data_IF_712557655396
#
_entry.id   IF_712557655396
#
_cell.length_a   1.000
_cell.length_b   1.000
_cell.length_c   1.000
_cell.angle_alpha   90.00
_cell.angle_beta   90.00
_cell.angle_gamma   90.00
#
_symmetry.space_group_name_H-M   'P 1'
#
loop_
_entity.id
_entity.type
_entity.pdbx_description
1 polymer ?
#
# COMPACT_ATOMS: atom_id res chain seq x y z
N UNK A 1 -23.67 41.57 -26.37
CA UNK A 1 -22.40 42.34 -26.11
C UNK A 1 -21.68 41.48 -25.78
N UNK A 2 -21.48 40.12 -24.78
CA UNK A 2 -21.19 39.69 -24.04
C UNK A 2 -19.76 38.57 -24.95
N UNK A 3 -19.84 38.76 -26.09
CA UNK A 3 -18.50 37.91 -26.70
C UNK A 3 -17.21 38.76 -26.75
N UNK A 4 -17.18 39.78 -26.58
CA UNK A 4 -15.95 40.78 -27.07
C UNK A 4 -15.29 40.74 -25.32
N UNK A 5 -16.11 40.64 -24.22
CA UNK A 5 -15.27 40.61 -23.18
C UNK A 5 -14.55 39.03 -22.62
N UNK A 6 -14.98 37.95 -23.32
CA UNK A 6 -14.35 36.60 -23.41
C UNK A 6 -13.52 36.79 -23.91
N UNK A 7 -12.87 37.38 -25.50
CA UNK A 7 -11.96 37.57 -26.20
C UNK A 7 -10.50 38.31 -25.50
N UNK A 8 -10.86 39.64 -24.77
CA UNK A 8 -10.29 39.91 -23.77
C UNK A 8 -9.90 39.56 -22.88
N UNK A 9 -10.10 38.80 -22.47
CA UNK A 9 -9.82 37.73 -20.70
C UNK A 9 -8.41 36.62 -21.34
N UNK A 10 -8.70 36.44 -22.41
CA UNK A 10 -7.72 34.86 -22.79
C UNK A 10 -6.42 35.54 -23.41
N UNK A 11 -6.21 37.39 -23.67
CA UNK A 11 -4.97 37.94 -23.79
C UNK A 11 -4.38 38.23 -22.61
N UNK A 12 -4.91 38.70 -21.76
CA UNK A 12 -4.68 39.03 -20.51
C UNK A 12 -4.43 37.61 -19.11
N UNK A 13 -3.96 36.94 -19.62
CA UNK A 13 -3.85 35.55 -18.68
C UNK A 13 -4.82 35.24 -17.63
N UNK A 14 -5.29 36.00 -17.20
CA UNK A 14 -6.65 36.10 -16.74
C UNK A 14 -7.65 35.39 -17.38
N UNK A 15 -7.84 34.06 -17.07
CA UNK A 15 -9.24 33.61 -18.25
C UNK A 15 -10.19 33.43 -16.70
N UNK A 16 -11.36 33.77 -17.16
CA UNK A 16 -12.40 33.91 -16.72
C UNK A 16 -12.57 32.62 -15.24
N UNK A 17 -12.60 33.02 -14.47
CA UNK A 17 -12.27 32.14 -12.90
C UNK A 17 -13.38 31.61 -13.10
N UNK A 18 -13.94 29.84 -13.31
CA UNK A 18 -14.60 29.05 -13.31
C UNK A 18 -15.36 28.94 -11.81
N UNK A 19 -16.62 29.31 -11.88
CA UNK A 19 -17.09 29.29 -10.50
C UNK A 19 -17.82 27.80 -10.31
N UNK A 20 -16.64 26.78 -10.01
CA UNK A 20 -17.73 25.32 -9.52
C UNK A 20 -17.79 25.29 -8.20
N UNK A 21 -18.75 25.07 -8.23
CA UNK A 21 -19.62 24.81 -7.06
C UNK A 21 -19.40 23.23 -6.48
N UNK A 22 -19.00 22.93 -5.56
CA UNK A 22 -19.16 21.70 -4.76
C UNK A 22 -20.33 21.59 -4.02
N UNK A 23 -20.80 20.69 -4.11
CA UNK A 23 -22.29 19.75 -3.52
C UNK A 23 -22.14 18.50 -3.04
N UNK A 24 -22.23 18.78 -1.62
CA UNK A 24 -21.90 17.17 -1.25
C UNK A 24 -23.26 17.21 -0.20
N UNK A 25 -23.72 15.82 0.19
CA UNK A 25 -24.78 15.62 1.33
C UNK A 25 -24.19 15.13 2.83
N UNK A 26 -24.06 15.92 3.32
CA UNK A 26 -23.31 15.32 4.72
C UNK A 26 -24.40 14.40 5.83
N UNK A 27 -23.23 13.12 6.18
CA UNK A 27 -24.24 12.19 6.90
C UNK A 27 -25.41 12.40 7.76
N UNK A 28 -25.13 13.87 8.28
CA UNK A 28 -26.49 14.46 9.05
C UNK A 28 -27.97 14.60 7.84
N UNK A 29 -27.51 14.68 6.87
CA UNK A 29 -28.57 15.15 5.55
C UNK A 29 -28.66 16.71 5.21
N UNK A 30 -27.72 17.24 5.76
CA UNK A 30 -27.20 18.47 5.64
C UNK A 30 -26.57 18.99 4.50
N UNK A 31 -26.83 19.82 3.27
CA UNK A 31 -26.65 20.37 2.38
C UNK A 31 -25.01 21.18 1.91
N UNK A 32 -23.83 20.36 1.62
CA UNK A 32 -23.16 21.46 1.97
C UNK A 32 -22.65 22.11 0.11
N UNK A 33 -22.89 23.57 0.56
CA UNK A 33 -22.17 23.76 -0.94
C UNK A 33 -21.37 24.96 -0.54
N UNK A 34 -20.13 24.87 -1.09
CA UNK A 34 -19.04 25.74 -1.43
C UNK A 34 -18.77 26.23 -2.95
N UNK A 35 -17.91 27.16 -3.17
CA UNK A 35 -17.56 27.35 -4.06
C UNK A 35 -15.79 26.59 -4.15
N UNK A 36 -15.46 26.13 -5.20
CA UNK A 36 -14.07 25.37 -5.23
C UNK A 36 -13.30 26.59 -5.25
N UNK A 37 -11.81 26.62 -4.40
CA UNK A 37 -10.76 27.32 -4.55
C UNK A 37 -9.53 26.48 -5.93
N UNK A 38 -8.70 27.44 -6.44
CA UNK A 38 -7.41 26.44 -6.90
C UNK A 38 -7.03 26.24 -5.73
N UNK A 39 -6.70 25.72 -4.21
CA UNK A 39 -6.64 25.47 -3.09
C UNK A 39 -7.38 24.46 -2.51
N UNK A 40 -7.08 23.30 -1.86
CA UNK A 40 -7.64 22.47 -1.32
C UNK A 40 -7.97 23.22 0.22
N UNK A 41 -9.53 22.95 -0.14
CA UNK A 41 -10.65 23.63 1.27
C UNK A 41 -10.97 22.42 1.82
N UNK A 42 -10.78 22.87 3.49
CA UNK A 42 -11.95 22.03 4.56
C UNK A 42 -12.62 22.54 5.19
N UNK A 43 -13.95 21.95 4.73
CA UNK A 43 -14.97 22.57 5.52
C UNK A 43 -15.61 21.86 6.25
N UNK A 44 -16.29 21.82 7.60
CA UNK A 44 -16.80 21.57 8.42
C UNK A 44 -18.62 21.68 8.67
N UNK A 45 -18.93 20.75 8.69
CA UNK A 45 -21.27 20.62 8.48
C UNK A 45 -21.30 21.59 9.63
N UNK A 46 -21.95 22.75 9.38
CA UNK A 46 -22.08 23.43 10.21
C UNK A 46 -23.56 22.96 11.45
N UNK A 47 -24.13 21.67 11.28
CA UNK A 47 -25.25 21.06 12.15
C UNK A 47 -24.21 19.90 12.94
N UNK A 48 -23.16 18.94 12.04
CA UNK A 48 -23.46 18.04 12.71
C UNK A 48 -21.62 18.01 12.89
N UNK A 49 -20.67 19.12 12.75
CA UNK A 49 -19.31 19.03 12.95
C UNK A 49 -18.58 18.01 11.85
N UNK A 50 -19.34 17.15 11.28
CA UNK A 50 -18.36 16.19 10.39
C UNK A 50 -17.68 17.29 9.06
N UNK A 51 -16.79 16.89 8.54
CA UNK A 51 -15.42 17.55 8.22
C UNK A 51 -15.49 16.71 6.50
N UNK A 52 -14.79 17.77 5.79
CA UNK A 52 -15.27 17.41 4.17
C UNK A 52 -13.96 17.97 3.57
N UNK A 53 -13.03 17.07 2.87
CA UNK A 53 -12.41 18.06 1.88
C UNK A 53 -12.66 18.30 0.41
N UNK A 54 -12.62 19.20 0.03
CA UNK A 54 -13.17 20.02 -1.00
C UNK A 54 -11.53 20.05 -2.42
N UNK A 55 -11.69 18.91 -2.88
CA UNK A 55 -10.03 19.23 -4.13
C UNK A 55 -10.10 20.44 -4.88
N UNK A 56 -9.21 20.84 -4.87
CA UNK A 56 -8.84 22.46 -5.71
C UNK A 56 -9.91 22.14 -7.37
N UNK A 57 -9.71 23.12 -7.93
CA UNK A 57 -10.23 23.07 -9.35
C UNK A 57 -8.88 22.64 -10.00
N UNK A 58 -9.25 22.08 -10.94
CA UNK A 58 -8.26 21.05 -11.63
C UNK A 58 -7.60 22.15 -12.71
N UNK A 59 -6.49 22.28 -12.79
CA UNK A 59 -5.82 23.36 -13.49
C UNK A 59 -5.58 22.60 -14.89
N UNK A 60 -5.94 21.68 -15.33
CA UNK A 60 -5.58 21.05 -16.87
C UNK A 60 -7.58 22.10 -17.20
N UNK A 61 -7.32 21.94 -18.42
CA UNK A 61 -8.62 22.18 -19.13
C UNK A 61 -9.18 21.19 -19.76
N UNK A 62 -10.72 20.82 -19.75
CA UNK A 62 -11.50 20.02 -19.54
C UNK A 62 -11.48 18.87 -20.83
N UNK A 63 -10.99 18.17 -21.65
CA UNK A 63 -10.62 17.66 -22.49
C UNK A 63 -11.43 17.71 -23.67
N UNK A 64 -11.69 18.66 -24.50
CA UNK A 64 -12.71 19.00 -25.84
C UNK A 64 -13.06 17.31 -25.90
N UNK A 65 -14.15 16.67 -26.57
CA UNK A 65 -14.38 15.70 -26.97
C UNK A 65 -13.81 16.26 -28.61
N UNK A 66 -13.62 14.65 -29.20
CA UNK A 66 -12.79 15.37 -30.70
C UNK A 66 -13.44 15.98 -31.69
N UNK A 67 -13.20 16.67 -32.45
CA UNK A 67 -14.30 17.68 -33.31
C UNK A 67 -15.03 16.03 -34.69
N UNK A 68 -16.18 15.90 -34.25
CA UNK A 68 -17.21 14.94 -34.42
C UNK A 68 -17.84 14.30 -34.02
N UNK A 69 -17.32 14.26 -32.63
CA UNK A 69 -17.85 13.74 -31.11
C UNK A 69 -19.34 13.60 -31.10
N UNK A 70 -20.14 12.57 -31.93
CA UNK A 70 -21.76 12.73 -31.11
C UNK A 70 -22.05 11.85 -30.48
N UNK A 71 -22.37 12.50 -28.86
CA UNK A 71 -22.59 11.53 -27.88
C UNK A 71 -23.90 10.68 -28.34
N UNK A 72 -23.23 9.04 -28.05
CA UNK A 72 -24.43 8.11 -28.69
C UNK A 72 -25.92 8.90 -27.29
N UNK A 73 -26.68 9.29 -27.49
CA UNK A 73 -27.82 9.55 -26.91
C UNK A 73 -28.08 8.07 -26.70
N UNK A 74 -28.08 7.19 -25.63
CA UNK A 74 -28.49 6.27 -24.96
C UNK A 74 -29.78 6.01 -25.58
N UNK A 75 -29.85 5.19 -26.58
CA UNK A 75 -31.10 5.13 -27.16
C UNK A 75 -32.14 4.73 -26.02
N UNK A 76 -33.22 5.00 -26.20
CA UNK A 76 -34.47 5.12 -25.37
C UNK A 76 -34.79 3.50 -26.38
N UNK A 77 -34.47 2.40 -26.49
CA UNK A 77 -34.95 1.07 -27.27
C UNK A 77 -34.59 -0.47 -25.98
N UNK A 78 -34.24 0.22 -24.86
CA UNK A 78 -34.54 -0.57 -23.87
C UNK A 78 -36.14 -0.96 -23.03
N UNK A 79 -36.71 -0.02 -23.62
CA UNK A 79 -38.24 -0.05 -22.73
C UNK A 79 -39.02 -1.28 -24.01
N UNK A 80 -38.65 -1.74 -24.87
CA UNK A 80 -39.84 -2.23 -25.88
C UNK A 80 -39.47 -3.81 -25.73
N UNK A 81 -38.33 -4.82 -25.36
CA UNK A 81 -38.13 -6.06 -26.03
C UNK A 81 -38.82 -6.66 -24.43
N UNK A 82 -39.96 -6.41 -23.95
CA UNK A 82 -40.71 -7.77 -23.04
C UNK A 82 -41.87 -8.24 -23.66
N UNK A 83 -42.44 -8.16 -24.89
CA UNK A 83 -44.05 -8.10 -25.36
C UNK A 83 -43.31 -8.71 -27.42
N UNK A 84 -42.95 -9.88 -27.18
CA UNK A 84 -43.17 -10.50 -28.42
C UNK A 84 -42.34 -11.77 -28.01
N UNK A 85 -43.44 -12.89 -27.93
CA UNK A 85 -43.40 -14.45 -28.14
C UNK A 85 -43.41 -14.61 -29.56
N UNK A 86 -42.57 -16.15 -29.77
CA UNK A 86 -42.86 -16.91 -31.03
C UNK A 86 -42.56 -16.40 -32.27
N UNK A 87 -41.97 -17.19 -33.13
CA UNK A 87 -41.83 -18.16 -33.75
C UNK A 87 -40.41 -18.19 -34.89
N UNK A 88 -40.65 -19.22 -35.11
CA UNK A 88 -39.77 -19.89 -36.10
C UNK A 88 -38.14 -20.01 -36.35
N UNK A 89 -37.49 -21.05 -36.60
CA UNK A 89 -36.65 -21.74 -37.08
C UNK A 89 -36.72 -21.69 -38.82
N UNK A 90 -35.81 -22.44 -39.53
CA UNK A 90 -34.35 -22.20 -39.62
C UNK A 90 -33.74 -22.08 -41.18
N UNK A 91 -33.25 -21.60 -41.45
CA UNK A 91 -31.85 -22.38 -42.56
C UNK A 91 -30.83 -21.31 -42.53
N UNK A 92 -29.90 -22.28 -43.23
CA UNK A 92 -28.17 -21.99 -43.45
C UNK A 92 -27.92 -21.36 -44.87
N UNK A 93 -27.02 -20.49 -44.87
CA UNK A 93 -26.11 -21.13 -46.34
C UNK A 93 -24.69 -20.09 -45.77
N UNK A 94 -23.81 -21.16 -46.55
CA UNK A 94 -22.55 -20.89 -46.70
C UNK A 94 -21.84 -20.15 -47.58
N UNK A 95 -20.37 -20.44 -47.87
CA UNK A 95 -19.35 -20.25 -47.81
C UNK A 95 -18.84 -18.18 -47.97
N UNK A 96 -16.88 -18.00 -48.57
CA UNK A 96 -16.24 -18.73 -48.97
C UNK A 96 -14.96 -17.78 -48.66
N UNK A 97 -13.34 -18.55 -48.43
CA UNK A 97 -12.47 -18.28 -48.83
C UNK A 97 -11.79 -17.10 -48.98
N UNK A 98 -10.82 -17.33 -48.33
CA UNK A 98 -9.86 -16.11 -48.75
C UNK A 98 -8.21 -15.89 -47.66
N UNK A 99 -6.99 -16.60 -47.43
CA UNK A 99 -6.02 -16.52 -47.67
C UNK A 99 -5.10 -15.75 -47.31
N UNK A 100 -3.88 -15.10 -46.81
CA UNK A 100 -2.70 -16.20 -47.17
C UNK A 100 -1.96 -15.22 -45.97
N UNK A 101 -1.17 -16.16 -45.05
CA UNK A 101 0.20 -15.98 -45.26
C UNK A 101 0.99 -16.74 -43.85
N UNK A 102 1.96 -17.36 -43.88
CA UNK A 102 2.38 -18.03 -42.56
C UNK A 102 3.63 -17.62 -42.27
N UNK A 103 4.04 -18.01 -41.04
CA UNK A 103 4.98 -17.93 -40.38
C UNK A 103 5.24 -19.33 -39.38
N UNK A 104 6.32 -20.30 -39.52
CA UNK A 104 6.50 -21.66 -38.83
C UNK A 104 6.96 -21.39 -37.42
N UNK A 105 6.70 -22.54 -36.61
CA UNK A 105 7.35 -23.28 -35.74
C UNK A 105 7.87 -22.59 -34.53
N UNK A 106 7.43 -22.96 -33.31
CA UNK A 106 8.45 -23.53 -32.61
C UNK A 106 7.54 -24.91 -31.72
N UNK A 107 7.98 -25.83 -31.14
CA UNK A 107 6.95 -26.83 -30.57
C UNK A 107 6.67 -26.84 -29.46
N UNK A 108 5.58 -27.22 -29.64
CA UNK A 108 4.97 -27.64 -28.20
C UNK A 108 5.72 -29.11 -27.50
N UNK A 109 5.82 -29.30 -25.88
CA UNK A 109 6.29 -30.39 -25.84
C UNK A 109 5.40 -29.74 -24.23
N UNK A 110 4.37 -30.42 -24.35
CA UNK A 110 3.10 -30.98 -23.38
C UNK A 110 2.68 -32.50 -23.71
N UNK A 111 3.20 -33.17 -23.29
CA UNK A 111 2.79 -34.58 -23.27
C UNK A 111 2.84 -34.73 -21.59
N UNK A 112 1.65 -34.75 -20.89
CA UNK A 112 1.23 -35.99 -20.06
C UNK A 112 1.03 -37.23 -20.72
N UNK A 113 1.60 -38.10 -20.50
CA UNK A 113 1.47 -39.77 -20.90
C UNK A 113 1.27 -40.76 -20.02
N UNK A 114 0.03 -41.66 -19.53
CA UNK A 114 -0.03 -42.53 -18.24
C UNK A 114 0.85 -43.66 -18.75
N UNK A 115 1.44 -44.67 -17.71
CA UNK A 115 1.48 -45.81 -18.43
C UNK A 115 2.24 -46.55 -17.39
N UNK A 116 1.90 -47.31 -16.76
CA UNK A 116 3.08 -48.72 -16.28
C UNK A 116 3.69 -48.46 -15.16
N UNK A 117 3.53 -48.90 -13.91
CA UNK A 117 4.22 -49.40 -12.72
C UNK A 117 4.67 -50.96 -13.25
N UNK A 118 5.35 -50.39 -13.51
CA UNK A 118 6.75 -51.78 -14.01
C UNK A 118 7.91 -51.81 -12.47
N UNK A 119 7.39 -52.93 -12.13
CA UNK A 119 8.10 -53.34 -10.22
C UNK A 119 9.39 -53.57 -10.93
N UNK A 120 10.23 -53.12 -11.27
CA UNK A 120 11.80 -53.53 -11.00
C UNK A 120 12.19 -53.10 -9.80
N UNK A 121 12.01 -54.88 -9.40
CA UNK A 121 13.16 -55.22 -7.98
C UNK A 121 14.36 -54.99 -8.23
N UNK A 122 14.60 -54.08 -7.48
CA UNK A 122 16.01 -53.57 -7.46
C UNK A 122 17.06 -54.27 -6.99
N UNK A 123 18.47 -54.81 -7.38
CA UNK A 123 18.77 -56.10 -6.98
C UNK A 123 19.60 -55.76 -5.33
N UNK A 124 18.78 -56.38 -4.21
CA UNK A 124 19.48 -55.97 -2.98
C UNK A 124 21.31 -55.42 -2.95
N UNK A 125 21.35 -54.46 -2.52
CA UNK A 125 22.04 -53.39 -2.54
C UNK A 125 22.99 -53.92 -1.29
N UNK A 126 23.80 -54.48 -2.45
CA UNK A 126 25.20 -55.27 -1.36
C UNK A 126 25.60 -53.90 -0.73
N UNK A 127 25.97 -54.16 0.19
CA UNK A 127 26.71 -53.01 1.48
C UNK A 127 27.65 -53.08 1.45
N UNK A 128 28.21 -52.00 0.54
CA UNK A 128 30.24 -52.13 0.20
C UNK A 128 30.81 -51.25 1.90
N UNK A 129 31.35 -51.96 2.36
CA UNK A 129 31.73 -51.48 3.61
C UNK A 129 32.45 -50.57 3.28
N UNK A 130 31.73 -49.08 3.96
CA UNK A 130 32.41 -47.40 3.79
C UNK A 130 33.74 -47.65 4.54
N UNK A 131 34.26 -48.06 5.57
CA UNK A 131 35.20 -48.41 6.52
C UNK A 131 36.55 -48.28 5.35
N UNK A 132 36.78 -48.76 4.64
CA UNK A 132 37.76 -48.79 3.92
C UNK A 132 38.52 -48.00 2.86
N UNK A 133 37.23 -47.18 2.23
CA UNK A 133 37.62 -45.71 1.37
C UNK A 133 37.95 -44.42 1.71
N UNK A 134 37.44 -43.98 3.37
CA UNK A 134 37.91 -42.94 4.24
C UNK A 134 39.78 -42.65 4.26
N UNK A 135 40.28 -43.86 4.08
CA UNK A 135 41.55 -43.55 4.83
C UNK A 135 42.71 -43.37 3.42
N UNK A 136 42.24 -42.97 1.83
CA UNK A 136 42.89 -42.51 0.64
C UNK A 136 42.82 -41.23 0.79
N UNK A 137 41.70 -40.36 1.12
CA UNK A 137 41.06 -38.65 1.22
C UNK A 137 42.63 -37.67 1.79
N UNK A 138 42.81 -38.53 3.25
CA UNK A 138 43.71 -37.78 4.11
C UNK A 138 45.08 -38.12 4.11
N UNK A 139 45.46 -37.73 2.92
CA UNK A 139 46.75 -37.56 2.42
C UNK A 139 47.29 -36.13 3.37
N UNK A 140 48.45 -36.07 4.02
CA UNK A 140 49.02 -35.43 4.74
C UNK A 140 49.27 -33.68 3.72
N UNK A 141 49.26 -34.07 2.36
CA UNK A 141 49.55 -32.89 2.07
C UNK A 141 48.14 -32.28 1.61
N UNK A 142 46.99 -32.98 1.62
CA UNK A 142 45.64 -32.60 1.06
C UNK A 142 45.29 -31.56 2.65
N UNK A 143 45.59 -32.42 3.95
CA UNK A 143 45.52 -31.70 4.61
C UNK A 143 45.69 -30.34 4.42
N UNK A 144 47.19 -29.87 4.52
CA UNK A 144 48.21 -28.56 4.88
C UNK A 144 47.55 -27.60 3.56
N UNK A 145 46.90 -28.38 2.49
CA UNK A 145 46.26 -27.47 1.38
C UNK A 145 45.20 -26.81 2.25
N UNK A 146 43.71 -27.82 2.26
CA UNK A 146 42.54 -27.07 3.18
C UNK A 146 42.82 -26.46 4.15
N UNK A 147 43.77 -26.69 5.00
CA UNK A 147 44.14 -25.51 5.89
C UNK A 147 44.69 -24.15 5.29
N UNK A 148 45.39 -24.22 4.37
CA UNK A 148 45.62 -22.48 3.80
C UNK A 148 44.60 -22.18 3.27
N UNK A 149 43.71 -23.36 2.54
CA UNK A 149 42.67 -22.99 1.87
C UNK A 149 41.82 -22.21 2.74
N UNK A 150 41.24 -22.58 3.60
CA UNK A 150 40.40 -22.56 5.29
C UNK A 150 40.92 -21.18 5.62
N UNK A 151 42.06 -20.73 5.77
CA UNK A 151 43.03 -19.59 6.54
C UNK A 151 42.72 -18.64 5.42
N UNK A 152 42.93 -18.54 3.87
CA UNK A 152 42.57 -17.72 3.35
C UNK A 152 41.69 -17.10 3.60
N UNK A 153 40.67 -18.43 3.33
CA UNK A 153 38.69 -17.74 3.58
C UNK A 153 38.82 -17.33 4.23
N UNK A 154 38.81 -17.67 5.75
CA UNK A 154 38.99 -16.95 7.06
C UNK A 154 39.48 -15.56 7.11
N UNK A 155 40.49 -15.99 6.29
CA UNK A 155 41.02 -14.23 6.60
C UNK A 155 40.34 -13.12 5.26
N UNK A 156 40.25 -13.51 4.36
CA UNK A 156 39.49 -12.67 3.09
C UNK A 156 37.73 -12.42 3.57
N UNK A 157 37.12 -13.28 4.42
CA UNK A 157 35.91 -13.07 5.06
C UNK A 157 35.81 -11.87 6.38
N UNK A 158 37.05 -12.21 6.98
CA UNK A 158 37.52 -11.17 8.16
C UNK A 158 37.99 -9.90 7.83
N UNK A 159 38.88 -9.67 6.61
CA UNK A 159 38.69 -8.82 5.89
C UNK A 159 37.62 -7.62 5.28
N UNK A 160 36.90 -8.17 4.67
CA UNK A 160 35.62 -8.08 3.64
C UNK A 160 34.81 -7.24 5.23
N UNK A 161 34.20 -8.20 6.43
CA UNK A 161 33.89 -7.96 7.62
C UNK A 161 34.42 -6.90 8.15
N UNK A 162 35.37 -6.83 8.17
CA UNK A 162 36.25 -5.19 8.52
C UNK A 162 36.00 -3.87 8.38
N UNK A 163 36.33 -4.31 6.52
CA UNK A 163 35.86 -3.21 5.91
C UNK A 163 34.90 -2.47 5.70
N UNK A 164 33.41 -3.49 5.77
CA UNK A 164 32.12 -2.98 5.82
C UNK A 164 31.46 -2.19 7.65
N UNK A 165 32.24 -3.00 8.23
CA UNK A 165 32.08 -1.98 9.81
C UNK A 165 33.08 -0.76 9.48
N UNK A 166 33.94 -0.56 8.91
CA UNK A 166 34.37 0.41 9.22
C UNK A 166 33.76 1.72 8.01
N UNK A 167 33.50 1.04 7.06
CA UNK A 167 32.60 1.76 6.35
C UNK A 167 31.30 2.28 6.77
N UNK A 168 30.52 1.30 7.34
CA UNK A 168 29.42 2.12 8.09
C UNK A 168 29.47 2.67 9.37
N UNK A 169 30.48 2.71 9.97
CA UNK A 169 30.88 3.94 10.59
C UNK A 169 31.24 4.91 10.32
N UNK A 170 31.99 5.25 9.52
CA UNK A 170 32.14 6.41 8.73
C UNK A 170 30.83 7.15 8.38
N UNK A 171 29.98 6.03 7.32
CA UNK A 171 29.15 7.11 6.95
C UNK A 171 27.57 6.96 7.54
N UNK A 172 27.66 6.08 8.60
CA UNK A 172 26.42 6.54 9.23
C UNK A 172 26.38 7.70 10.15
N UNK A 173 27.29 7.95 11.12
CA UNK A 173 27.25 9.71 11.45
C UNK A 173 26.75 10.51 10.05
N UNK A 174 27.99 10.84 9.33
CA UNK A 174 27.71 11.78 8.03
C UNK A 174 26.48 11.67 7.18
N UNK A 175 25.73 10.67 7.00
CA UNK A 175 24.70 10.41 6.25
C UNK A 175 23.58 11.10 7.27
N UNK A 176 23.00 10.39 8.59
CA UNK A 176 22.72 11.17 9.52
C UNK A 176 22.34 12.46 9.69
N UNK A 177 23.53 13.15 9.88
CA UNK A 177 24.35 14.35 10.00
C UNK A 177 23.69 15.62 8.62
N UNK A 178 23.89 14.69 7.47
CA UNK A 178 23.35 15.23 6.44
C UNK A 178 21.62 15.17 5.67
N UNK A 179 21.06 14.09 6.22
CA UNK A 179 19.66 13.58 6.31
C UNK A 179 19.16 14.59 7.17
N UNK A 180 19.16 15.33 8.23
CA UNK A 180 18.39 15.82 9.28
C UNK A 180 18.79 17.67 8.09
N UNK A 181 20.19 17.95 7.73
CA UNK A 181 19.93 18.91 6.94
C UNK A 181 19.54 18.75 5.68
N UNK A 182 19.25 17.94 4.68
CA UNK A 182 18.34 17.77 4.23
C UNK A 182 16.79 17.83 4.54
N UNK A 183 16.10 17.65 5.89
CA UNK A 183 14.87 18.08 6.42
C UNK A 183 14.80 18.95 6.23
N UNK A 184 15.51 19.79 7.37
CA UNK A 184 15.80 21.26 7.24
C UNK A 184 15.79 22.13 6.34
N UNK A 185 16.19 21.40 5.29
CA UNK A 185 16.23 22.18 3.75
C UNK A 185 14.75 22.07 3.34
N UNK A 186 14.17 21.13 3.74
CA UNK A 186 12.92 20.45 2.76
C UNK A 186 13.16 19.82 1.28
N UNK A 187 14.16 19.38 1.30
CA UNK A 187 15.09 18.62 0.48
C UNK A 187 14.42 17.01 0.48
N UNK A 188 13.44 16.46 0.52
CA UNK A 188 12.81 15.31 0.86
C UNK A 188 13.80 14.21 0.10
N UNK A 189 13.69 14.57 -1.16
CA UNK A 189 14.38 13.34 -2.00
C UNK A 189 15.73 12.58 -1.29
N UNK A 190 16.42 13.73 -1.12
CA UNK A 190 18.01 13.73 -0.88
C UNK A 190 18.22 13.56 0.92
N UNK A 191 17.23 13.44 1.40
CA UNK A 191 16.69 13.02 3.01
C UNK A 191 16.58 11.47 2.49
N UNK A 192 16.05 11.50 2.07
CA UNK A 192 15.51 9.79 1.46
C UNK A 192 16.11 8.98 1.64
N UNK A 193 17.68 9.50 0.67
CA UNK A 193 18.97 8.52 0.28
C UNK A 193 19.46 8.79 1.44
N UNK A 194 19.56 9.88 2.44
CA UNK A 194 20.56 9.76 3.36
C UNK A 194 20.29 8.88 4.30
N UNK A 195 18.92 9.05 4.39
CA UNK A 195 18.22 8.09 5.78
C UNK A 195 18.60 6.64 5.19
N UNK A 196 18.30 6.15 4.11
CA UNK A 196 18.20 5.19 3.53
C UNK A 196 19.79 4.27 3.98
N UNK A 197 21.14 5.00 3.57
CA UNK A 197 22.68 5.20 3.63
C UNK A 197 22.86 4.96 5.35
N UNK A 198 22.04 5.80 6.14
CA UNK A 198 22.14 5.87 7.59
C UNK A 198 21.43 4.67 8.14
N UNK A 199 20.47 4.18 7.51
CA UNK A 199 18.90 3.35 8.20
C UNK A 199 20.51 1.65 7.60
N UNK A 200 21.46 1.52 6.30
CA UNK A 200 21.61 0.35 5.67
C UNK A 200 22.94 -0.13 6.93
N UNK A 201 23.57 1.52 7.53
CA UNK A 201 24.89 1.41 8.27
C UNK A 201 24.47 0.91 9.21
N UNK A 202 23.45 1.03 10.33
CA UNK A 202 22.63 0.87 10.98
C UNK A 202 22.62 -0.47 11.52
N UNK A 203 22.22 -1.38 10.45
CA UNK A 203 21.91 -2.45 10.44
C UNK A 203 23.09 -3.14 10.16
N UNK A 204 24.27 -3.14 9.59
CA UNK A 204 25.66 -3.52 9.66
C UNK A 204 26.16 -3.34 10.96
N UNK A 205 26.14 -2.21 11.23
CA UNK A 205 26.80 -2.13 12.85
C UNK A 205 25.87 -3.08 13.98
N UNK A 206 24.74 -3.50 13.77
CA UNK A 206 23.87 -3.70 14.41
C UNK A 206 23.24 -2.79 16.01
N UNK A 207 23.10 -1.62 15.48
CA UNK A 207 22.84 -0.28 16.40
C UNK A 207 21.17 -0.91 16.81
N UNK A 208 20.62 -1.27 17.91
CA UNK A 208 19.89 -1.31 18.51
C UNK A 208 19.18 0.01 19.53
N UNK A 209 20.06 1.31 19.27
CA UNK A 209 19.72 1.76 20.15
C UNK A 209 18.87 2.83 19.47
N UNK A 210 18.09 3.85 20.44
CA UNK A 210 17.11 4.75 20.09
C UNK A 210 17.06 5.36 18.76
N UNK A 211 18.27 5.93 18.73
CA UNK A 211 18.83 6.59 17.53
C UNK A 211 18.49 5.90 16.43
N UNK A 212 18.61 4.53 16.37
CA UNK A 212 18.92 3.81 14.69
C UNK A 212 17.48 3.76 14.76
N UNK A 213 16.54 3.14 15.89
CA UNK A 213 15.07 3.06 15.76
C UNK A 213 14.48 4.27 15.24
N UNK A 214 15.15 5.88 15.41
CA UNK A 214 14.35 6.73 14.79
C UNK A 214 14.90 6.46 13.40
N UNK A 215 15.92 6.76 12.82
CA UNK A 215 16.68 6.29 11.53
C UNK A 215 15.94 5.95 10.62
N UNK A 216 16.15 4.38 11.24
CA UNK A 216 14.96 3.56 10.17
C UNK A 216 13.89 3.90 10.15
N UNK A 217 12.69 4.97 11.10
CA UNK A 217 11.55 5.04 11.04
C UNK A 217 11.67 6.12 10.19
N UNK A 218 12.19 6.94 10.13
CA UNK A 218 12.34 8.41 9.37
C UNK A 218 12.44 7.62 7.38
N UNK A 219 13.52 6.88 7.54
CA UNK A 219 13.98 5.91 6.10
C UNK A 219 12.32 5.62 5.53
N UNK A 220 11.59 4.52 6.79
CA UNK A 220 10.54 3.84 6.38
C UNK A 220 9.39 5.29 5.78
N UNK A 221 9.36 6.09 6.75
CA UNK A 221 8.67 6.98 6.62
C UNK A 221 8.45 8.20 5.57
N UNK A 222 9.81 8.07 4.88
CA UNK A 222 10.00 8.46 3.49
C UNK A 222 9.99 7.69 2.16
N UNK A 223 10.37 6.45 2.16
CA UNK A 223 10.31 5.44 1.47
C UNK A 223 8.77 5.52 1.39
N UNK A 224 7.71 4.96 2.05
CA UNK A 224 6.78 4.93 1.82
C UNK A 224 6.08 6.73 1.29
N UNK A 225 6.26 8.10 1.46
CA UNK A 225 6.15 8.73 0.97
C UNK A 225 6.24 8.99 -1.03
N UNK A 226 6.74 8.29 -1.44
CA UNK A 226 7.51 7.82 -2.58
C UNK A 226 6.65 7.01 -3.56
N UNK A 227 6.20 6.05 -2.41
CA UNK A 227 4.82 5.09 -3.01
C UNK A 227 3.70 5.09 -2.53
N UNK A 228 3.18 6.93 -2.06
CA UNK A 228 1.85 6.66 -1.58
C UNK A 228 0.87 6.57 -2.48
N UNK A 229 0.06 5.87 -2.56
CA UNK A 229 -1.30 6.05 -4.07
C UNK A 229 -1.97 7.73 -4.20
N UNK A 230 -2.13 8.03 -5.72
CA UNK A 230 -2.41 9.04 -6.04
C UNK A 230 -4.09 9.12 -5.69
N UNK A 231 -4.37 8.17 -5.52
CA UNK A 231 -6.09 7.82 -5.04
C UNK A 231 -6.34 8.18 -3.96
N UNK A 232 -7.49 9.11 -3.85
CA UNK A 232 -8.07 9.01 -2.04
C UNK A 232 -8.36 7.55 -1.60
N UNK A 233 -8.27 7.26 -0.76
CA UNK A 233 -8.94 5.87 -0.16
C UNK A 233 -10.00 6.03 -0.39
N UNK A 234 -11.54 6.68 -0.54
CA UNK A 234 -12.42 7.09 -0.66
C UNK A 234 -12.76 6.51 -2.32
N UNK A 235 -11.62 7.05 -3.04
CA UNK A 235 -12.20 6.44 -4.54
C UNK A 235 -11.71 4.72 -4.75
N UNK A 236 -10.56 4.61 -3.62
CA UNK A 236 -10.26 2.89 -4.08
C UNK A 236 -11.58 2.41 -3.44
N UNK A 237 -12.24 2.75 -2.72
CA UNK A 237 -13.53 2.06 -2.05
C UNK A 237 -14.64 2.07 -2.90
N UNK A 238 -14.68 3.27 -4.07
CA UNK A 238 -15.77 3.32 -4.89
C UNK A 238 -15.02 2.37 -5.76
N UNK A 239 -14.13 2.28 -6.24
CA UNK A 239 -13.20 1.46 -7.40
C UNK A 239 -13.84 0.02 -7.10
N UNK A 240 -13.52 -0.39 -5.58
CA UNK A 240 -13.88 -1.59 -5.37
C UNK A 240 -14.90 -2.25 -5.04
N UNK A 241 -15.91 -1.38 -4.90
CA UNK A 241 -17.17 -2.05 -5.12
C UNK A 241 -17.60 -1.69 -6.56
N UNK A 242 -17.19 -1.49 -7.45
CA UNK A 242 -16.97 -1.59 -9.02
C UNK A 242 -16.78 -3.48 -8.99
N UNK A 243 -15.98 -3.35 -8.89
CA UNK A 243 -15.63 -5.22 -8.56
C UNK A 243 -16.10 -5.72 -8.08
N UNK A 244 -16.64 -5.42 -6.72
CA UNK A 244 -17.85 -6.20 -6.06
C UNK A 244 -19.30 -6.77 -6.93
N UNK A 245 -18.79 -8.17 -6.86
CA UNK A 245 -19.86 -8.95 -7.39
C UNK A 245 -20.89 -9.56 -6.37
N UNK A 246 -21.80 -9.41 -5.86
CA UNK A 246 -22.85 -9.59 -5.04
C UNK A 246 -22.53 -11.48 -4.54
N UNK A 247 -22.35 -11.40 -3.79
CA UNK A 247 -22.32 -13.25 -3.52
C UNK A 247 -23.55 -14.32 -3.87
N UNK A 248 -23.18 -15.00 -5.36
CA UNK A 248 -24.72 -15.31 -5.88
C UNK A 248 -25.07 -16.82 -4.17
N UNK A 249 -26.18 -16.93 -3.85
CA UNK A 249 -26.38 -17.90 -2.96
C UNK A 249 -25.87 -19.29 -3.20
N UNK A 250 -25.32 -19.50 -2.21
CA UNK A 250 -24.62 -21.36 -2.28
C UNK A 250 -23.50 -20.57 -2.70
N UNK A 251 -22.86 -19.77 -3.58
CA UNK A 251 -21.08 -19.81 -4.14
C UNK A 251 -20.70 -18.89 -3.11
N UNK A 252 -19.16 -19.34 -2.19
CA UNK A 252 -18.22 -18.57 -1.58
C UNK A 252 -18.00 -17.57 -2.44
N UNK A 253 -18.44 -15.82 -2.46
CA UNK A 253 -18.17 -15.00 -2.96
C UNK A 253 -16.55 -15.30 -3.46
N UNK A 254 -16.36 -14.36 -4.85
CA UNK A 254 -14.98 -14.31 -5.24
C UNK A 254 -14.20 -13.68 -3.48
N UNK A 255 -13.09 -14.35 -3.62
CA UNK A 255 -12.26 -13.38 -2.53
C UNK A 255 -11.70 -12.45 -3.76
N UNK A 256 -11.44 -11.38 -3.66
CA UNK A 256 -11.10 -10.44 -4.72
C UNK A 256 -9.47 -10.32 -3.94
N UNK A 257 -8.44 -10.50 -4.48
CA UNK A 257 -6.93 -10.63 -3.81
C UNK A 257 -6.42 -9.04 -4.33
N UNK A 258 -6.79 -7.88 -3.61
CA UNK A 258 -6.79 -6.66 -4.12
C UNK A 258 -5.38 -6.34 -3.59
N UNK A 259 -4.26 -7.19 -4.46
CA UNK A 259 -3.06 -6.58 -4.33
C UNK A 259 -2.69 -4.53 -4.69
N UNK A 260 -3.06 -4.29 -4.28
CA UNK A 260 -3.15 -2.63 -4.76
C UNK A 260 -1.37 -2.10 -3.90
N UNK A 261 -0.27 -2.52 -4.82
CA UNK A 261 0.74 -2.15 -4.13
C UNK A 261 0.86 -0.77 -3.67
N UNK A 262 -0.10 0.07 -3.34
CA UNK A 262 0.19 2.01 -3.34
C UNK A 262 -0.42 1.80 -2.10
N UNK A 263 -0.06 2.46 -1.04
CA UNK A 263 -0.06 3.02 0.38
C UNK A 263 -0.75 4.07 0.95
N UNK A 264 -1.72 4.24 1.66
CA UNK A 264 -2.55 5.07 2.17
C UNK A 264 -1.91 5.33 3.15
N UNK A 265 -2.24 7.35 3.74
CA UNK A 265 -1.97 7.34 4.98
C UNK A 265 -3.19 7.66 5.24
N UNK A 266 -3.47 7.10 6.90
CA UNK A 266 -5.23 7.43 7.31
C UNK A 266 -4.86 7.81 8.82
N UNK A 267 -5.79 8.77 8.75
CA UNK A 267 -5.90 9.75 10.35
C UNK A 267 -7.41 9.32 10.98
N UNK A 268 -7.61 7.93 11.40
CA UNK A 268 -8.48 7.55 11.95
C UNK A 268 -8.47 7.25 12.84
N UNK A 269 -9.86 7.10 14.04
CA UNK A 269 -10.44 6.38 14.92
C UNK A 269 -10.88 4.95 14.76
N UNK A 270 -10.78 3.94 15.52
CA UNK A 270 -10.91 2.81 15.29
C UNK A 270 -11.06 2.15 16.38
N UNK A 271 -11.50 0.60 16.72
CA UNK A 271 -11.84 -0.21 17.59
C UNK A 271 -10.32 -1.08 17.99
N UNK A 272 -9.99 -1.61 18.84
CA UNK A 272 -8.87 -2.29 18.74
C UNK A 272 -8.89 -3.55 19.24
N UNK A 273 -8.69 -4.48 18.56
CA UNK A 273 -9.18 -5.84 18.66
C UNK A 273 -8.27 -6.52 18.65
N UNK A 274 -7.99 -7.51 19.27
CA UNK A 274 -6.76 -8.63 19.18
C UNK A 274 -7.14 -10.25 19.47
N UNK A 275 -6.36 -10.75 18.48
CA UNK A 275 -6.55 -11.91 17.73
C UNK A 275 -5.39 -13.02 17.61
N UNK A 276 -5.85 -13.94 17.41
CA UNK A 276 -4.45 -15.04 17.49
C UNK A 276 -2.86 -14.46 16.84
N UNK A 277 -3.54 -13.77 15.76
CA UNK A 277 -2.16 -12.98 15.02
C UNK A 277 -1.77 -11.54 15.22
N UNK A 278 -2.31 -11.18 16.02
CA UNK A 278 -1.72 -9.83 16.72
C UNK A 278 -3.09 -8.88 17.05
N UNK A 279 -2.46 -7.68 17.21
CA UNK A 279 -3.74 -6.40 17.16
C UNK A 279 -4.04 -6.06 15.95
N UNK A 280 -5.33 -5.89 16.29
CA UNK A 280 -6.10 -5.17 14.66
C UNK A 280 -6.95 -3.69 15.14
N UNK A 281 -6.66 -2.59 13.74
CA UNK A 281 -7.60 -1.57 14.00
C UNK A 281 -8.68 -1.66 13.06
N UNK A 282 -10.33 -2.26 13.97
CA UNK A 282 -11.36 -2.03 13.40
C UNK A 282 -12.23 -0.65 12.86
N UNK A 283 -12.14 -0.28 11.59
CA UNK A 283 -12.46 1.19 11.24
C UNK A 283 -13.74 0.44 10.92
N UNK A 284 -15.11 1.26 11.91
CA UNK A 284 -16.30 1.02 10.72
C UNK A 284 -16.61 1.89 9.95
N UNK A 285 -16.39 2.13 9.16
CA UNK A 285 -16.13 3.75 8.01
C UNK A 285 -17.89 3.47 6.77
N UNK A 286 -18.48 4.78 7.52
CA UNK A 286 -20.00 4.96 7.48
C UNK A 286 -19.61 5.33 5.90
N UNK A 287 -19.33 4.36 5.04
CA UNK A 287 -19.60 4.80 3.76
C UNK A 287 -20.89 4.24 2.99
N UNK A 288 -21.82 5.06 3.55
CA UNK A 288 -23.62 4.21 3.41
C UNK A 288 -23.56 5.17 1.75
N UNK A 289 -23.01 5.20 0.78
CA UNK A 289 -23.33 5.13 0.04
C UNK A 289 -23.78 3.62 -0.84
N UNK A 290 -25.17 3.20 -1.16
CA UNK A 290 -25.72 2.55 -2.27
C UNK A 290 -25.89 1.08 -1.30
N UNK A 291 -26.13 0.86 0.37
CA UNK A 291 -26.43 -0.07 0.96
C UNK A 291 -25.46 -1.38 1.52
N UNK A 292 -24.32 -1.27 0.71
CA UNK A 292 -22.85 -2.15 0.93
C UNK A 292 -21.74 -1.21 2.07
N UNK A 293 -21.63 -1.86 2.87
CA UNK A 293 -20.74 -1.14 4.44
C UNK A 293 -19.99 -1.73 4.40
N UNK A 294 -18.69 -0.99 4.67
CA UNK A 294 -17.45 -1.27 4.73
C UNK A 294 -16.94 -1.68 6.38
N UNK A 295 -16.18 -2.39 6.76
CA UNK A 295 -15.06 -2.80 7.74
C UNK A 295 -13.79 -2.65 7.05
N UNK A 296 -13.00 -1.65 7.81
CA UNK A 296 -11.23 -2.02 7.09
C UNK A 296 -11.06 -2.30 8.88
N UNK A 297 -10.71 -3.38 8.28
CA UNK A 297 -9.20 -4.16 9.37
C UNK A 297 -7.75 -3.92 9.29
N UNK A 298 -7.47 -3.11 10.07
CA UNK A 298 -6.13 -2.81 9.91
C UNK A 298 -4.86 -3.73 10.80
N UNK A 299 -4.12 -4.05 10.16
CA UNK A 299 -3.11 -4.75 11.93
C UNK A 299 -2.17 -3.79 12.25
N UNK A 300 -2.20 -3.82 13.42
CA UNK A 300 -1.44 -2.61 14.10
C UNK A 300 0.25 -3.14 14.41
N UNK A 301 1.26 -2.90 13.96
CA UNK A 301 2.64 -3.03 14.16
C UNK A 301 2.52 -3.24 15.57
N UNK A 302 3.28 -4.14 16.44
CA UNK A 302 3.37 -4.48 17.79
C UNK A 302 3.88 -3.11 18.38
N UNK A 303 4.52 -2.03 17.59
CA UNK A 303 4.76 -1.10 18.68
C UNK A 303 3.53 0.08 18.45
N UNK A 304 2.55 -0.36 18.35
CA UNK A 304 1.13 0.36 18.49
C UNK A 304 0.78 0.61 20.58
N UNK A 305 0.46 1.78 20.61
CA UNK A 305 0.27 1.98 22.10
C UNK A 305 -1.19 1.99 21.90
N UNK A 306 -2.16 0.86 22.57
CA UNK A 306 -3.59 -0.12 22.46
C UNK A 306 -4.12 0.84 23.90
N UNK A 307 -3.11 1.41 24.61
CA UNK A 307 -3.81 2.29 26.11
C UNK A 307 -3.97 3.56 26.43
N UNK A 308 -4.09 4.10 25.20
CA UNK A 308 -4.34 5.31 24.95
C UNK A 308 -5.38 5.97 24.88
N UNK A 309 -5.80 7.24 25.41
CA UNK A 309 -6.70 7.44 25.06
C UNK A 309 -8.03 7.54 24.04
N UNK A 310 -9.02 6.93 24.49
CA UNK A 310 -10.05 6.32 24.00
C UNK A 310 -11.31 7.28 23.71
N UNK A 311 -11.73 7.55 22.87
CA UNK A 311 -13.11 8.39 22.82
C UNK A 311 -13.89 7.77 24.07
N UNK A 312 -14.84 8.35 23.49
CA UNK A 312 -16.40 8.00 24.56
C UNK A 312 -17.11 6.44 24.03
N UNK A 313 -16.62 6.13 22.62
CA UNK A 313 -16.94 4.80 22.39
C UNK A 313 -15.96 3.89 21.97
N UNK A 314 -15.47 3.91 23.14
CA UNK A 314 -13.97 3.33 23.24
C UNK A 314 -13.20 3.02 22.24
N UNK A 315 -12.96 3.97 20.74
CA UNK A 315 -12.29 4.07 20.29
C UNK A 315 -10.55 4.62 20.00
N UNK A 316 -9.72 4.15 19.59
CA UNK A 316 -8.35 5.10 20.04
C UNK A 316 -8.09 5.63 18.53
N UNK A 317 -7.34 7.06 18.45
CA UNK A 317 -7.52 7.46 17.20
C UNK A 317 -5.58 6.82 16.73
N UNK A 318 -5.33 6.63 15.49
CA UNK A 318 -4.34 5.85 14.66
C UNK A 318 -3.92 7.31 13.59
N UNK A 319 -3.02 7.32 13.73
CA UNK A 319 -1.80 8.20 12.25
C UNK A 319 -1.06 7.26 11.48
N UNK A 320 -1.57 6.37 10.43
CA UNK A 320 -1.17 5.19 10.12
C UNK A 320 -0.62 5.40 8.77
N UNK A 321 0.16 4.64 8.05
CA UNK A 321 0.24 4.34 6.78
C UNK A 321 -0.31 2.93 6.13
N UNK A 322 -0.82 2.22 5.37
CA UNK A 322 -1.03 0.86 5.03
C UNK A 322 -1.18 0.59 3.61
N UNK A 323 -1.36 -0.71 3.43
CA UNK A 323 -1.22 -0.85 2.24
C UNK A 323 -2.83 -2.12 2.01
N UNK A 324 -3.64 -1.74 1.18
CA UNK A 324 -5.02 -3.22 1.51
C UNK A 324 -4.36 -4.52 0.25
N UNK A 325 -4.36 -4.96 0.76
CA UNK A 325 -4.18 -6.61 0.71
C UNK A 325 -5.33 -7.77 0.19
N UNK A 326 -6.44 -7.22 0.56
CA UNK A 326 -7.66 -8.46 0.67
C UNK A 326 -8.67 -8.11 0.69
N UNK A 327 -9.73 -7.99 -0.34
CA UNK A 327 -11.54 -7.95 0.30
C UNK A 327 -11.62 -9.17 0.42
N UNK A 328 -12.87 -9.13 1.45
CA UNK A 328 -13.92 -10.46 1.79
C UNK A 328 -14.87 -9.83 2.17
N UNK A 329 -16.14 -10.63 1.74
CA UNK A 329 -17.39 -10.40 2.63
C UNK A 329 -17.47 -11.24 3.69
N UNK A 330 -17.92 -10.42 4.44
CA UNK A 330 -18.07 -10.47 6.04
C UNK A 330 -19.16 -11.62 6.39
N UNK A 331 -20.03 -11.61 6.29
CA UNK A 331 -21.02 -13.18 6.13
C UNK A 331 -21.72 -13.14 4.96
N UNK A 332 -21.60 -14.33 4.71
CA UNK A 332 -22.11 -15.35 3.22
C UNK A 332 -23.71 -14.50 2.78
N UNK A 333 -24.14 -13.89 3.48
CA UNK A 333 -25.70 -12.64 2.95
C UNK A 333 -25.65 -11.65 3.44
N UNK A 334 -24.48 -10.98 4.30
CA UNK A 334 -24.81 -9.59 4.06
C UNK A 334 -24.34 -8.42 3.25
N UNK A 335 -24.57 -7.66 2.77
CA UNK A 335 -23.80 -6.59 2.14
C UNK A 335 -22.05 -5.93 2.96
N UNK A 336 -21.99 -6.64 3.65
CA UNK A 336 -20.92 -5.70 4.75
C UNK A 336 -19.59 -7.21 4.12
N UNK A 337 -18.93 -5.64 3.83
CA UNK A 337 -17.29 -6.12 3.22
C UNK A 337 -16.06 -5.57 3.86
N UNK A 338 -15.33 -6.44 3.96
CA UNK A 338 -13.88 -6.38 5.11
C UNK A 338 -12.99 -6.13 4.35
N UNK A 339 -12.51 -4.68 4.24
CA UNK A 339 -11.22 -4.85 3.77
C UNK A 339 -10.12 -4.90 4.56
N UNK A 340 -8.80 -5.61 4.56
CA UNK A 340 -8.29 -6.52 5.43
C UNK A 340 -6.64 -5.74 4.58
N UNK A 341 -5.82 -5.01 5.85
CA UNK A 341 -4.33 -4.69 5.57
C UNK A 341 -3.49 -4.84 6.45
N UNK A 342 -2.81 -5.97 6.33
CA UNK A 342 -1.73 -6.90 6.58
C UNK A 342 -0.38 -5.56 7.03
N UNK A 343 0.03 -4.91 5.98
CA UNK A 343 1.28 -4.35 6.08
C UNK A 343 0.49 -2.64 6.71
N UNK A 344 1.34 -2.40 7.91
CA UNK A 344 0.86 -1.02 8.43
C UNK A 344 2.43 -0.78 9.05
N UNK A 345 2.38 0.51 9.48
CA UNK A 345 2.94 1.20 10.20
C UNK A 345 2.32 2.57 10.43
N UNK A 346 2.80 2.89 11.84
CA UNK A 346 2.68 4.16 12.76
C UNK A 346 3.31 5.50 11.93
N UNK A 347 3.12 6.23 12.11
CA UNK A 347 3.75 7.70 11.48
C UNK A 347 4.11 7.97 13.23
N UNK A 348 5.36 9.22 13.05
CA UNK A 348 5.91 9.03 14.16
C UNK A 348 6.51 10.67 13.65
N UNK A 349 6.90 10.67 12.66
CA UNK A 349 7.45 12.73 12.67
C UNK A 349 6.61 13.38 12.05
N UNK A 350 6.43 14.56 12.26
CA UNK A 350 5.41 15.65 11.95
C UNK A 350 6.37 16.10 10.70
N UNK A 351 8.02 16.23 10.45
CA UNK A 351 8.09 16.78 9.60
C UNK A 351 7.88 16.44 7.89
N UNK A 352 8.22 14.84 8.15
CA UNK A 352 7.82 13.89 7.01
C UNK A 352 6.16 14.19 6.50
N UNK A 353 5.10 14.28 7.57
CA UNK A 353 4.12 14.51 7.25
C UNK A 353 4.00 16.03 6.35
N UNK A 354 4.49 17.01 6.89
CA UNK A 354 4.32 18.01 6.42
C UNK A 354 4.24 18.58 4.55
N UNK A 355 5.12 17.97 3.96
CA UNK A 355 5.00 17.65 2.92
C UNK A 355 3.88 17.46 1.84
N UNK A 356 2.92 16.65 3.17
CA UNK A 356 1.70 15.76 2.75
C UNK A 356 0.38 16.40 2.82
N UNK A 357 0.81 17.97 3.29
CA UNK A 357 -0.44 18.98 2.77
C UNK A 357 -1.43 18.50 4.51
N UNK A 358 -0.99 17.20 5.72
CA UNK A 358 -1.68 16.86 6.59
C UNK A 358 -1.88 17.62 7.72
N UNK A 359 -0.94 18.90 8.16
CA UNK A 359 -0.84 19.67 8.71
C UNK A 359 -1.95 21.05 8.38
N UNK A 360 -3.28 20.90 9.10
CA UNK A 360 -3.81 22.35 9.08
C UNK A 360 -3.73 23.51 8.84
N UNK A 361 -3.82 24.65 8.69
CA UNK A 361 -3.41 26.17 9.24
C UNK A 361 -3.85 26.48 10.68
N UNK A 362 -4.80 25.20 11.26
CA UNK A 362 -5.07 25.67 12.69
C UNK A 362 -4.72 25.03 13.52
N UNK A 363 -3.99 26.06 14.58
CA UNK A 363 -3.20 25.44 15.34
C UNK A 363 -3.57 24.53 16.76
N UNK A 364 -5.06 24.42 16.75
CA UNK A 364 -5.42 23.67 17.76
C UNK A 364 -5.34 22.05 17.20
N UNK A 365 -5.48 21.84 15.91
CA UNK A 365 -5.14 20.83 15.57
C UNK A 365 -3.90 20.08 15.02
N UNK A 366 -2.96 20.94 14.67
CA UNK A 366 -1.74 21.08 14.65
C UNK A 366 -1.02 20.54 16.08
N UNK A 367 -1.60 21.03 17.32
CA UNK A 367 -1.50 20.68 18.70
C UNK A 367 -1.77 19.12 19.06
N UNK A 368 -3.02 19.01 18.51
CA UNK A 368 -3.47 17.43 18.58
C UNK A 368 -2.84 16.53 17.58
N UNK A 369 -2.29 16.85 16.84
CA UNK A 369 -1.43 15.49 15.72
C UNK A 369 -0.21 15.59 16.27
N UNK A 370 0.36 16.67 16.81
CA UNK A 370 2.13 16.75 17.46
C UNK A 370 2.13 15.59 18.69
N UNK A 371 0.33 16.31 19.69
CA UNK A 371 0.22 14.74 20.92
C UNK A 371 0.16 13.37 20.49
N UNK A 372 -0.69 13.25 18.94
CA UNK A 372 -0.60 11.66 18.94
C UNK A 372 0.65 11.46 18.70
N UNK A 373 1.28 11.82 17.71
CA UNK A 373 2.50 11.36 17.07
C UNK A 373 3.66 11.49 18.35
N UNK A 374 4.18 12.36 19.32
CA UNK A 374 4.81 11.92 20.37
C UNK A 374 4.25 10.90 21.15
N UNK A 375 3.03 10.82 21.52
CA UNK A 375 2.64 9.55 22.03
C UNK A 375 2.95 7.92 21.50
N UNK A 376 3.09 7.97 20.18
CA UNK A 376 3.29 6.72 19.03
C UNK A 376 4.99 6.75 19.14
N UNK A 377 5.53 7.91 19.30
CA UNK A 377 6.98 7.65 18.77
C UNK A 377 7.94 7.03 20.32
N UNK A 378 6.89 7.76 21.54
CA UNK A 378 7.64 7.22 22.67
C UNK A 378 7.21 5.97 22.89
N UNK A 379 6.09 5.32 22.64
CA UNK A 379 5.45 4.15 22.48
C UNK A 379 6.53 3.02 21.89
N UNK A 380 7.22 3.33 20.48
CA UNK A 380 8.06 3.08 19.51
C UNK A 380 9.31 2.38 20.19
N UNK A 381 9.69 3.88 20.85
CA UNK A 381 10.96 3.69 21.68
C UNK A 381 10.90 2.81 23.43
N UNK A 382 9.96 2.85 23.66
CA UNK A 382 9.55 1.70 24.69
C UNK A 382 9.49 0.20 24.80
N UNK A 383 9.27 -0.13 22.94
CA UNK A 383 9.52 -1.05 22.83
C UNK A 383 10.51 -2.01 22.23
N UNK A 384 11.96 -0.99 22.33
CA UNK A 384 12.90 -1.12 21.64
C UNK A 384 13.92 -1.24 22.90
N UNK A 385 13.61 -0.81 23.63
CA UNK A 385 14.05 -1.29 25.22
C UNK A 385 13.96 -2.90 25.15
N UNK A 386 15.92 -3.24 25.12
CA UNK A 386 16.25 -4.37 25.05
C UNK A 386 15.94 -4.94 26.36
N UNK A 387 14.90 -6.39 26.28
CA UNK A 387 14.54 -6.56 27.42
C UNK A 387 15.92 -7.32 27.81
N UNK A 388 16.16 -6.68 29.39
CA UNK A 388 17.76 -7.14 29.80
C UNK A 388 17.51 -8.01 30.17
N UNK A 389 18.59 -8.97 29.68
CA UNK A 389 18.67 -10.13 29.61
C UNK A 389 18.82 -10.60 31.43
N UNK A 390 17.65 -10.58 32.23
CA UNK A 390 18.16 -10.68 33.82
C UNK A 390 18.84 -12.00 33.69
N UNK A 391 20.23 -11.80 33.53
CA UNK A 391 21.41 -13.00 34.06
C UNK A 391 20.89 -14.09 35.02
N UNK A 392 20.97 -14.93 34.56
CA UNK A 392 21.04 -16.30 35.59
C UNK A 392 22.49 -16.00 35.75
N UNK A 393 22.25 -15.87 37.28
CA UNK A 393 23.80 -16.04 38.34
C UNK A 393 23.77 -17.23 38.70
#
# INVERSE_FOLDING_TARGET
>A
MGWFESAAGLLTGNAPRRDETFRQTCPCGEVLQAQREPTMQRRSCPVCGTRFLILPISPFPIPRPPRGYKPKTASEKSRRKKDREEADDPETVDAEKGAKDAVPMRDDVTSDDLMSEEQASLPVKTRIPLRQRAGRLFTPLRLMIAAMLLLISVSGYLYWWRTQQQWARENYTTAVARAYEALEQNELDDAAIQFEIASQSAIILELDDLRAAEVQQYHRELAIQQKLSEQSFSELLQYLKTLMVLPVKDQPGPYIKYRGGEWFVLDLWGKVIEEEDGKWLLIEAPITQDKAIFQVKVRLPEQAVTSGPANGQGEQRFLLATRCDRLEPLEESSNWWLLICEDSFLWTHAQTLRPLGMFEEKTEFQAELESLLAMQSTAAAATTKPVATEGEE
#
